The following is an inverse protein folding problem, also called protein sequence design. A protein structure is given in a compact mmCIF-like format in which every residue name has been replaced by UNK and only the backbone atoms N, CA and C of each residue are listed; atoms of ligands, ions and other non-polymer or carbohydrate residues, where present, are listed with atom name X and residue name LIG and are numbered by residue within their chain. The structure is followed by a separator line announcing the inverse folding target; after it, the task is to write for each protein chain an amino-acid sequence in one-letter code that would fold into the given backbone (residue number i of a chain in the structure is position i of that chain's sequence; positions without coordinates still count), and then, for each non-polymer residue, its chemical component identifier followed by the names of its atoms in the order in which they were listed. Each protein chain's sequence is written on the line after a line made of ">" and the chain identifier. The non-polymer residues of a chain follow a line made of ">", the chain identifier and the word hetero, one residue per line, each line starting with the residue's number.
data_IF_612670370268
#
_entry.id   IF_612670370268
#
_cell.length_a   1.000
_cell.length_b   1.000
_cell.length_c   1.000
_cell.angle_alpha   90.00
_cell.angle_beta   90.00
_cell.angle_gamma   90.00
#
_symmetry.space_group_name_H-M   'P 1'
#
loop_
_entity.id
_entity.type
_entity.pdbx_description
1 polymer ?
#
# COMPACT_ATOMS: atom_id res chain seq x y z
N UNK A 1 -2.15 11.82 10.78
CA UNK A 1 -3.78 11.18 10.24
C UNK A 1 -4.32 10.37 11.27
N UNK A 2 -3.27 9.44 12.14
CA UNK A 2 -4.53 8.83 13.12
C UNK A 2 -4.89 9.57 14.10
N UNK A 3 -4.60 11.16 14.68
CA UNK A 3 -5.33 12.09 15.41
C UNK A 3 -6.28 12.29 14.83
N UNK A 4 -6.88 12.20 13.93
CA UNK A 4 -8.39 12.70 12.94
C UNK A 4 -9.37 11.84 13.82
N UNK A 5 -8.64 10.35 14.02
CA UNK A 5 -9.81 8.94 14.51
C UNK A 5 -9.77 9.66 15.97
N UNK A 6 -9.27 10.45 16.44
CA UNK A 6 -9.89 10.50 18.25
C UNK A 6 -9.13 10.46 19.14
N UNK A 7 -8.01 9.58 18.28
CA UNK A 7 -7.11 8.95 19.67
C UNK A 7 -6.03 9.95 20.27
N UNK A 8 -5.56 9.87 21.67
CA UNK A 8 -4.54 10.56 22.27
C UNK A 8 -3.39 10.95 21.31
N UNK A 9 -2.38 11.94 21.12
CA UNK A 9 -1.26 11.83 20.43
C UNK A 9 -0.60 11.06 20.16
N UNK A 10 0.34 10.32 21.73
CA UNK A 10 0.91 9.70 22.08
C UNK A 10 0.43 7.88 21.43
N UNK A 11 -1.06 8.08 21.51
CA UNK A 11 -1.48 6.88 20.66
C UNK A 11 -1.35 6.39 19.13
N UNK A 12 -1.38 7.78 18.50
CA UNK A 12 -1.40 8.29 17.48
C UNK A 12 -0.18 8.43 16.76
N UNK A 13 0.93 8.35 17.48
CA UNK A 13 2.07 8.70 16.61
C UNK A 13 2.46 7.43 16.88
N UNK A 14 2.63 6.77 18.11
CA UNK A 14 2.84 4.90 17.96
C UNK A 14 2.49 4.20 16.83
N UNK A 15 0.60 4.97 16.40
CA UNK A 15 0.52 3.75 15.37
C UNK A 15 0.66 4.44 14.27
N UNK A 16 1.11 5.29 13.77
CA UNK A 16 1.37 6.15 12.71
C UNK A 16 2.96 5.62 12.41
N UNK A 17 3.87 5.69 13.63
CA UNK A 17 4.98 5.12 13.55
C UNK A 17 4.99 3.51 13.45
N UNK A 18 4.32 3.16 13.85
CA UNK A 18 4.16 0.80 13.52
C UNK A 18 3.34 0.94 12.36
N UNK A 19 2.60 1.39 11.66
CA UNK A 19 2.08 1.17 10.03
C UNK A 19 3.48 1.50 9.00
N UNK A 20 4.36 2.69 9.42
CA UNK A 20 5.27 3.01 8.73
C UNK A 20 6.42 1.63 8.62
N UNK A 21 6.90 1.39 9.66
CA UNK A 21 7.59 0.14 10.23
C UNK A 21 7.36 -0.77 9.16
N UNK A 22 5.48 -1.40 9.76
CA UNK A 22 4.97 -2.25 8.84
C UNK A 22 4.88 -2.26 7.49
N UNK A 23 4.79 -0.89 6.96
CA UNK A 23 5.10 -0.77 5.46
C UNK A 23 6.79 -1.30 4.74
N UNK A 24 7.86 -0.60 5.68
CA UNK A 24 8.97 -0.70 5.09
C UNK A 24 9.18 -2.23 5.20
N UNK A 25 8.66 -3.18 6.03
CA UNK A 25 8.92 -4.50 6.13
C UNK A 25 8.07 -5.36 5.43
N UNK A 26 6.76 -5.02 5.30
CA UNK A 26 6.38 -5.50 3.89
C UNK A 26 7.17 -5.03 2.50
N UNK A 27 7.34 -4.09 2.36
CA UNK A 27 7.62 -3.42 0.93
C UNK A 27 9.35 -4.88 0.59
N UNK A 28 10.31 -4.73 1.63
CA UNK A 28 11.37 -5.85 1.65
C UNK A 28 10.63 -7.59 1.22
N UNK A 29 9.40 -7.20 2.48
CA UNK A 29 9.07 -9.19 2.27
C UNK A 29 8.02 -8.98 0.14
N UNK A 30 7.68 -8.05 -0.41
CA UNK A 30 7.55 -7.42 -1.52
C UNK A 30 8.51 -7.94 -2.59
N UNK A 31 9.83 -7.21 -2.15
CA UNK A 31 10.80 -7.68 -3.02
C UNK A 31 11.57 -8.58 -3.18
N UNK A 32 11.70 -9.23 -1.76
CA UNK A 32 12.59 -10.68 -2.06
C UNK A 32 11.38 -11.85 -2.66
N UNK A 33 9.91 -11.51 -2.76
CA UNK A 33 9.02 -12.54 -2.79
C UNK A 33 7.89 -11.75 -3.76
N UNK A 34 8.78 -10.97 -4.87
CA UNK A 34 7.89 -10.76 -5.76
C UNK A 34 7.40 -11.84 -6.81
N UNK A 35 7.53 -12.55 -7.29
CA UNK A 35 7.00 -13.85 -7.73
C UNK A 35 5.72 -14.77 -7.17
N UNK A 36 5.67 -14.44 -5.79
CA UNK A 36 4.27 -14.89 -5.00
C UNK A 36 3.51 -14.38 -5.42
N UNK A 37 2.40 -15.40 -5.75
CA UNK A 37 0.70 -14.81 -5.94
C UNK A 37 0.50 -13.95 -4.60
N UNK A 38 0.32 -15.01 -3.90
CA UNK A 38 -0.24 -14.12 -2.58
C UNK A 38 0.30 -12.87 -2.22
N UNK A 39 1.66 -12.75 -1.98
CA UNK A 39 2.46 -11.23 -2.09
C UNK A 39 2.07 -10.00 -2.69
N UNK A 40 2.16 -10.31 -4.17
CA UNK A 40 1.69 -9.71 -5.15
C UNK A 40 -0.10 -9.02 -4.76
N UNK A 41 -1.03 -10.38 -4.36
CA UNK A 41 -2.26 -9.70 -4.07
C UNK A 41 -2.40 -8.52 -2.53
N UNK A 42 -1.29 -9.29 -1.73
CA UNK A 42 -1.39 -8.50 -0.37
C UNK A 42 -0.85 -7.27 -1.12
N UNK A 43 0.01 -6.93 -1.60
CA UNK A 43 0.36 -5.24 -2.38
C UNK A 43 -0.77 -4.33 -2.59
N UNK A 44 -1.06 -5.63 -3.71
CA UNK A 44 -2.50 -4.55 -4.35
C UNK A 44 -3.52 -4.43 -3.34
N UNK A 45 -4.10 -5.21 -2.46
CA UNK A 45 -5.47 -5.02 -1.42
C UNK A 45 -4.95 -4.00 -0.29
N UNK A 46 -3.27 -3.63 -0.04
CA UNK A 46 -2.82 -2.66 0.79
C UNK A 46 -2.31 -1.53 0.02
N UNK A 47 -2.15 -1.68 -1.07
CA UNK A 47 -2.05 0.19 -1.69
C UNK A 47 -3.64 0.74 -1.92
N UNK A 48 -4.91 -0.17 -2.07
CA UNK A 48 -6.07 0.25 -2.57
C UNK A 48 -6.86 0.66 -0.97
N UNK A 49 -6.54 0.12 -0.01
CA UNK A 49 -6.51 -0.09 2.05
C UNK A 49 -6.02 1.86 2.08
N UNK A 50 -4.63 1.76 1.50
CA UNK A 50 -3.82 2.93 2.03
C UNK A 50 -4.96 3.98 1.18
N UNK A 51 -4.93 4.04 -0.17
CA UNK A 51 -5.88 5.17 -0.90
C UNK A 51 -7.23 5.36 0.11
N UNK A 52 -8.11 4.25 -0.16
CA UNK A 52 -9.53 4.56 0.85
C UNK A 52 -8.96 4.85 2.18
N UNK A 53 -8.24 4.88 3.03
CA UNK A 53 -7.59 5.66 4.39
C UNK A 53 -7.34 7.47 3.90
N UNK A 54 -6.67 7.56 3.17
CA UNK A 54 -6.68 8.89 2.81
C UNK A 54 -7.69 9.64 2.02
N UNK A 55 -8.40 8.68 1.11
CA UNK A 55 -9.90 9.53 1.07
C UNK A 55 -10.46 9.84 1.89
N UNK A 56 -11.06 8.84 2.91
CA UNK A 56 -11.85 9.16 4.38
C UNK A 56 -11.27 10.20 5.12
N UNK A 57 -9.81 10.01 5.43
CA UNK A 57 -9.52 11.09 6.64
C UNK A 57 -8.71 12.48 5.87
N UNK A 58 -8.26 12.66 4.95
CA UNK A 58 -7.47 13.51 5.09
C UNK A 58 -7.67 13.58 2.66
N UNK A 59 -8.81 13.88 2.19
CA UNK A 59 -8.76 13.56 0.96
C UNK A 59 -8.08 14.73 0.04
N UNK A 60 -7.87 15.90 0.72
CA UNK A 60 -7.22 16.79 0.28
C UNK A 60 -5.61 16.51 -0.25
N UNK A 61 -4.88 15.42 0.49
CA UNK A 61 -3.79 14.92 0.29
C UNK A 61 -3.68 14.14 -1.42
N UNK A 62 -5.20 13.63 -1.92
CA UNK A 62 -5.24 13.05 -3.38
C UNK A 62 -4.71 14.19 -4.65
N UNK A 63 -5.15 15.58 -4.63
CA UNK A 63 -4.42 16.02 -5.27
C UNK A 63 -3.23 16.77 -5.24
N UNK A 64 -2.71 16.60 -4.22
CA UNK A 64 -1.43 17.36 -4.14
C UNK A 64 0.06 17.01 -5.32
N UNK A 65 1.25 17.60 -5.57
CA UNK A 65 2.00 17.44 -6.45
C UNK A 65 2.50 15.96 -6.27
N UNK A 66 2.60 15.57 -4.83
CA UNK A 66 3.29 14.56 -4.86
C UNK A 66 1.88 13.27 -3.67
N UNK A 67 0.94 12.95 -4.37
CA UNK A 67 -0.31 12.31 -3.98
C UNK A 67 0.15 11.02 -4.09
N UNK A 68 -0.84 10.30 -3.11
CA UNK A 68 -0.66 8.61 -2.85
C UNK A 68 -1.45 8.36 -4.16
N UNK A 69 -1.89 8.42 -4.97
CA UNK A 69 -2.67 8.32 -5.91
C UNK A 69 -1.93 7.89 -7.28
N UNK A 70 -0.97 8.86 -7.05
CA UNK A 70 0.35 8.97 -8.54
C UNK A 70 1.42 8.45 -8.08
N UNK A 71 1.17 7.47 -6.89
CA UNK A 71 2.10 6.41 -6.47
C UNK A 71 1.99 4.96 -6.38
N UNK A 72 0.43 5.03 -5.74
CA UNK A 72 -0.16 3.48 -5.82
C UNK A 72 -0.56 3.31 -7.14
N UNK A 73 -1.39 4.10 -7.37
CA UNK A 73 -1.82 3.44 -9.37
C UNK A 73 -1.23 2.84 -10.11
N UNK A 74 0.22 3.36 -10.02
CA UNK A 74 1.23 2.34 -10.93
C UNK A 74 1.48 1.42 -10.58
N UNK A 75 2.01 1.29 -9.33
CA UNK A 75 2.29 0.20 -8.14
C UNK A 75 1.62 -0.84 -8.50
N UNK A 76 -0.18 -0.48 -8.38
CA UNK A 76 -1.15 -1.37 -8.10
C UNK A 76 -0.85 -2.03 -9.80
N UNK A 77 -1.11 -1.19 -11.18
CA UNK A 77 -0.52 -1.60 -12.53
C UNK A 77 0.32 -2.44 -12.68
N UNK A 78 1.64 -2.46 -12.15
CA UNK A 78 2.98 -3.20 -12.04
C UNK A 78 2.81 -4.36 -11.66
N UNK A 79 1.70 -4.19 -10.69
CA UNK A 79 1.75 -5.70 -9.84
C UNK A 79 0.99 -6.02 -10.53
N UNK A 80 -0.30 -5.86 -11.33
CA UNK A 80 -1.67 -6.70 -12.14
C UNK A 80 -0.18 -7.43 -13.04
N UNK A 81 -0.13 -6.70 -13.85
CA UNK A 81 1.57 -7.19 -15.15
C UNK A 81 2.42 -8.44 -14.35
N UNK A 82 3.09 -8.32 -13.28
CA UNK A 82 3.37 -9.63 -13.09
C UNK A 82 2.90 -10.53 -12.40
N UNK A 83 1.53 -10.32 -11.55
CA UNK A 83 0.69 -11.44 -11.80
C UNK A 83 0.08 -12.40 -13.21
N UNK A 84 -0.17 -11.46 -13.74
CA UNK A 84 -0.56 -12.32 -15.37
C UNK A 84 0.75 -12.65 -15.82
N UNK A 85 2.07 -12.31 -15.73
CA UNK A 85 3.55 -12.76 -16.26
C UNK A 85 3.39 -14.85 -15.37
N UNK A 86 2.89 -14.23 -14.18
CA UNK A 86 2.82 -15.53 -13.44
C UNK A 86 2.04 -16.38 -13.40
N UNK A 87 1.02 -16.18 -13.82
CA UNK A 87 -0.09 -17.06 -14.75
C UNK A 87 -0.12 -17.76 -15.76
N UNK A 88 0.98 -17.44 -17.25
CA UNK A 88 1.48 -17.44 -17.78
C UNK A 88 2.56 -18.63 -18.05
N UNK A 89 3.38 -18.18 -16.80
CA UNK A 89 4.14 -19.17 -16.35
C UNK A 89 4.05 -20.28 -16.03
N UNK A 90 3.10 -20.53 -15.22
CA UNK A 90 2.35 -21.78 -14.87
C UNK A 90 1.82 -22.77 -15.91
N UNK A 91 1.19 -22.22 -17.14
CA UNK A 91 0.66 -22.64 -18.32
C UNK A 91 1.32 -22.95 -19.23
N UNK A 92 2.69 -22.97 -19.63
CA UNK A 92 3.60 -23.35 -20.66
C UNK A 92 4.46 -24.57 -19.89
#
# INVERSE_FOLDING_TARGET
>A
MTASLGFSNEISDLITQSAGVGEVIFGIVFFAFYRSKSVLILNILGLIGLLLFVVILQPQLLIEAFNPVTTNIPIIGLSLVLLNNLKQSSQA
#
